data_IF_791809043604
#
_entry.id   IF_791809043604
#
_cell.length_a   1.000
_cell.length_b   1.000
_cell.length_c   1.000
_cell.angle_alpha   90.00
_cell.angle_beta   90.00
_cell.angle_gamma   90.00
#
_symmetry.space_group_name_H-M   'P 1'
#
loop_
_entity.id
_entity.type
_entity.pdbx_description
1 polymer ?
#
# COMPACT_ATOMS: atom_id res chain seq x y z
N UNK A 1 -31.60 -22.89 -16.81
CA UNK A 1 -30.98 -22.58 -15.79
C UNK A 1 -30.01 -21.88 -16.14
N UNK A 2 -29.44 -20.76 -16.30
CA UNK A 2 -27.99 -19.89 -16.76
C UNK A 2 -27.96 -19.31 -15.62
N UNK A 3 -26.58 -19.24 -15.09
CA UNK A 3 -25.57 -18.38 -13.99
C UNK A 3 -25.81 -17.62 -14.08
N UNK A 4 -26.21 -16.89 -13.41
CA UNK A 4 -26.17 -15.20 -13.08
C UNK A 4 -24.74 -15.20 -12.53
N UNK A 5 -23.41 -14.70 -13.42
CA UNK A 5 -22.24 -14.42 -13.14
C UNK A 5 -22.51 -12.47 -12.57
N UNK A 6 -22.49 -12.79 -10.62
CA UNK A 6 -22.32 -11.56 -10.43
C UNK A 6 -21.08 -11.17 -10.65
N UNK A 7 -21.24 -10.05 -10.87
CA UNK A 7 -20.09 -9.06 -11.08
C UNK A 7 -19.57 -8.73 -9.60
N UNK A 8 -18.41 -9.87 -9.11
CA UNK A 8 -17.96 -9.16 -7.57
C UNK A 8 -17.34 -7.32 -8.10
N UNK A 9 -17.72 -6.76 -7.30
CA UNK A 9 -16.60 -5.53 -7.71
C UNK A 9 -15.14 -5.60 -7.18
N UNK A 10 -14.37 -4.90 -7.47
CA UNK A 10 -12.72 -5.29 -7.35
C UNK A 10 -12.50 -5.09 -6.24
N UNK A 11 -13.17 -4.27 -5.36
CA UNK A 11 -12.58 -3.78 -3.58
C UNK A 11 -13.00 -5.29 -3.07
N UNK A 12 -14.44 -5.85 -3.50
CA UNK A 12 -15.00 -7.11 -2.97
C UNK A 12 -13.62 -7.85 -2.77
N UNK A 13 -13.81 -7.97 -4.66
CA UNK A 13 -12.48 -9.32 -4.98
C UNK A 13 -11.03 -9.00 -4.54
N UNK A 14 -10.09 -7.67 -4.06
CA UNK A 14 -9.60 -7.64 -3.27
C UNK A 14 -9.51 -7.82 -1.91
N UNK A 15 -10.50 -7.43 -1.39
CA UNK A 15 -10.50 -8.24 0.32
C UNK A 15 -10.66 -9.80 -0.06
N UNK A 16 -11.32 -10.01 -0.85
CA UNK A 16 -11.42 -11.87 -0.38
C UNK A 16 -9.63 -12.31 -1.16
N UNK A 17 -9.12 -11.84 -1.89
CA UNK A 17 -7.65 -12.07 -1.77
C UNK A 17 -6.70 -11.70 -0.77
N UNK A 18 -6.69 -10.65 0.13
CA UNK A 18 -6.64 -10.74 1.01
C UNK A 18 -6.86 -11.59 2.62
N UNK A 19 -8.27 -11.47 2.37
CA UNK A 19 -8.12 -12.80 3.17
C UNK A 19 -7.51 -14.37 3.07
N UNK A 20 -7.18 -14.19 2.23
CA UNK A 20 -6.64 -16.03 1.61
C UNK A 20 -5.65 -15.81 1.30
N UNK A 21 -4.83 -14.71 1.71
CA UNK A 21 -3.18 -14.83 1.80
C UNK A 21 -2.64 -14.44 3.08
N UNK A 22 -1.71 -15.33 4.27
CA UNK A 22 -1.99 -15.70 5.58
C UNK A 22 -0.89 -14.16 5.80
N UNK A 23 0.10 -14.20 4.64
CA UNK A 23 1.45 -13.78 4.70
C UNK A 23 0.72 -11.90 5.11
N UNK A 24 -0.13 -11.39 4.35
CA UNK A 24 -0.70 -10.40 4.37
C UNK A 24 -1.28 -10.43 5.40
N UNK A 25 -2.51 -11.04 6.00
CA UNK A 25 -3.29 -11.03 6.95
C UNK A 25 -2.61 -11.32 8.28
N UNK A 26 -1.35 -12.13 8.49
CA UNK A 26 -0.61 -11.72 9.64
C UNK A 26 0.15 -9.97 9.42
N UNK A 27 0.56 -9.48 8.66
CA UNK A 27 1.45 -8.21 8.78
C UNK A 27 0.04 -7.86 8.65
N UNK A 28 -1.12 -7.48 8.58
CA UNK A 28 -2.39 -6.38 8.81
C UNK A 28 -2.65 -6.71 10.65
N UNK A 29 -2.38 -7.22 11.14
CA UNK A 29 -2.91 -8.11 12.52
C UNK A 29 -1.73 -7.03 13.13
N UNK A 30 -0.40 -7.54 12.88
CA UNK A 30 1.05 -6.99 13.33
C UNK A 30 0.81 -5.30 13.58
N UNK A 31 0.77 -4.46 12.43
CA UNK A 31 0.17 -3.51 12.24
C UNK A 31 -0.81 -2.99 12.96
N UNK A 32 -2.20 -3.67 13.04
CA UNK A 32 -2.56 -2.83 14.02
C UNK A 32 -2.34 -3.23 15.63
N UNK A 33 -1.95 -4.54 15.73
CA UNK A 33 -1.46 -4.65 17.37
C UNK A 33 -0.23 -3.14 17.74
N UNK A 34 0.49 -3.38 16.95
CA UNK A 34 1.81 -1.84 16.65
C UNK A 34 0.78 -0.75 16.99
N UNK A 35 -0.10 -0.13 16.04
CA UNK A 35 -0.83 1.01 16.33
C UNK A 35 -1.88 1.16 17.26
N UNK A 36 -2.26 0.08 17.76
CA UNK A 36 -3.02 0.05 18.91
C UNK A 36 -2.23 0.39 19.93
N UNK A 37 -0.85 -0.24 20.29
CA UNK A 37 -0.16 -0.19 21.20
C UNK A 37 0.59 1.26 21.53
N UNK A 38 0.61 1.87 20.25
CA UNK A 38 1.17 3.50 20.22
C UNK A 38 -0.24 4.42 19.93
N UNK A 39 -0.72 4.11 20.34
CA UNK A 39 -2.00 5.04 20.07
C UNK A 39 -2.39 5.94 18.97
N UNK A 40 -1.95 5.19 17.74
CA UNK A 40 -1.98 5.65 16.31
C UNK A 40 -3.43 5.20 15.64
N UNK A 41 -4.10 6.04 15.30
CA UNK A 41 -5.69 6.25 14.95
C UNK A 41 -5.38 5.85 13.73
N UNK A 42 -4.85 6.59 12.63
CA UNK A 42 -4.74 6.81 11.22
C UNK A 42 -3.61 6.40 10.69
N UNK A 43 -3.63 5.09 10.11
CA UNK A 43 -2.91 3.96 9.46
C UNK A 43 -3.43 3.07 8.48
N UNK A 44 -2.25 3.33 7.46
CA UNK A 44 -2.80 2.31 6.14
C UNK A 44 -1.33 1.05 6.21
N UNK A 45 -1.05 0.18 5.77
CA UNK A 45 -0.11 -0.72 5.39
C UNK A 45 -0.45 -0.07 3.21
N UNK A 46 0.37 0.29 3.00
CA UNK A 46 0.34 0.85 1.77
C UNK A 46 0.68 0.79 0.33
N UNK A 47 1.10 0.88 -0.34
CA UNK A 47 1.76 0.52 -1.71
C UNK A 47 1.73 -0.81 -2.34
N UNK A 48 2.95 -1.09 -2.39
CA UNK A 48 3.62 -2.53 -2.83
C UNK A 48 2.99 -3.49 -1.86
N UNK A 49 2.37 -3.43 -0.94
CA UNK A 49 1.69 -4.53 0.23
C UNK A 49 0.27 -4.30 -0.77
N UNK A 50 -0.59 -4.10 -1.25
CA UNK A 50 -1.77 -3.84 -1.89
C UNK A 50 -1.85 -4.34 -3.81
N UNK A 51 -0.65 -3.32 -4.14
CA UNK A 51 -0.45 -3.68 -5.88
C UNK A 51 0.19 -4.58 -6.16
N UNK A 52 0.94 -4.94 -5.27
CA UNK A 52 1.68 -6.77 -5.93
C UNK A 52 0.61 -7.51 -5.86
N UNK A 53 0.27 -7.72 -4.67
CA UNK A 53 -1.44 -8.65 -4.58
C UNK A 53 -2.55 -8.95 -5.55
N UNK A 54 -2.52 -7.56 -5.91
CA UNK A 54 -3.51 -7.79 -7.40
C UNK A 54 -2.77 -7.91 -8.81
N UNK A 55 -1.61 -7.20 -8.88
CA UNK A 55 -0.52 -7.89 -10.06
C UNK A 55 0.01 -9.34 -10.04
N UNK A 56 0.22 -10.11 -9.21
CA UNK A 56 0.40 -11.07 -9.17
C UNK A 56 -0.76 -11.89 -9.35
N UNK A 57 -1.82 -11.83 -8.63
CA UNK A 57 -3.04 -12.39 -9.39
C UNK A 57 -3.60 -12.33 -10.15
N UNK A 58 -3.61 -10.98 -11.34
CA UNK A 58 -4.16 -10.67 -12.36
C UNK A 58 -2.88 -11.42 -13.42
N UNK A 59 -1.81 -11.63 -12.83
CA UNK A 59 -0.90 -12.38 -13.66
C UNK A 59 -0.34 -14.03 -13.72
N UNK A 60 -1.34 -14.37 -12.45
CA UNK A 60 -0.69 -16.17 -12.32
C UNK A 60 0.16 -16.26 -11.41
N UNK A 61 0.45 -15.46 -10.87
CA UNK A 61 1.77 -15.80 -9.96
C UNK A 61 2.03 -15.53 -8.83
N UNK A 62 2.87 -16.82 -7.86
CA UNK A 62 2.37 -16.69 -6.76
C UNK A 62 2.86 -15.69 -6.17
N UNK A 63 1.94 -15.23 -4.67
CA UNK A 63 2.18 -14.23 -3.95
C UNK A 63 2.87 -14.21 -3.11
N UNK A 64 3.51 -13.21 -2.71
CA UNK A 64 4.84 -13.83 -1.54
C UNK A 64 4.75 -12.01 -1.36
N UNK A 65 5.07 -11.60 0.56
CA UNK A 65 5.15 -10.86 0.63
C UNK A 65 6.93 -10.23 1.63
N UNK A 66 7.56 -11.24 1.38
CA UNK A 66 9.31 -11.40 1.82
C UNK A 66 9.32 -10.67 0.80
N UNK A 67 9.33 -11.69 -0.42
CA UNK A 67 10.68 -11.95 -1.63
C UNK A 67 9.41 -11.83 -2.92
N UNK A 68 9.96 -10.89 -3.28
CA UNK A 68 8.92 -10.25 -4.66
C UNK A 68 9.63 -10.50 -6.46
N UNK A 69 9.65 -10.94 -7.22
CA UNK A 69 10.92 -11.11 -8.07
C UNK A 69 12.34 -10.91 -7.82
N UNK A 70 12.73 -12.07 -6.86
CA UNK A 70 13.88 -11.76 -6.18
C UNK A 70 14.39 -10.76 -5.45
N UNK A 71 13.93 -9.99 -5.29
CA UNK A 71 14.00 -8.83 -4.11
C UNK A 71 12.81 -8.87 -3.19
N UNK A 72 13.51 -8.18 -2.12
CA UNK A 72 12.96 -8.06 -0.75
C UNK A 72 11.65 -6.48 -0.96
N UNK A 73 10.67 -7.49 -0.51
CA UNK A 73 9.45 -6.73 -0.55
C UNK A 73 9.31 -5.33 0.90
N UNK A 74 9.69 -4.31 0.29
CA UNK A 74 9.02 -3.38 1.74
C UNK A 74 7.62 -3.09 2.13
N UNK A 75 7.45 -3.43 3.49
CA UNK A 75 5.53 -3.44 3.78
C UNK A 75 5.51 -2.01 4.53
N UNK A 76 5.20 -1.22 3.60
CA UNK A 76 4.81 0.50 4.22
C UNK A 76 3.52 0.23 5.12
N UNK A 77 4.08 0.40 6.79
CA UNK A 77 3.31 1.17 7.03
C UNK A 77 3.20 2.81 6.90
N UNK A 78 2.29 3.31 6.61
CA UNK A 78 1.95 4.96 6.46
C UNK A 78 1.02 5.17 8.19
N UNK A 79 1.19 6.26 8.49
CA UNK A 79 0.44 6.97 9.50
C UNK A 79 0.74 8.38 9.39
N UNK A 80 -0.72 9.17 10.25
CA UNK A 80 -0.68 10.36 10.13
C UNK A 80 -0.66 11.02 11.70
N UNK A 81 0.06 11.52 11.72
CA UNK A 81 0.25 12.23 13.10
C UNK A 81 0.49 13.60 13.14
N UNK A 82 -0.26 14.94 12.94
CA UNK A 82 0.67 16.03 13.32
C UNK A 82 0.84 16.77 14.39
N UNK A 83 0.39 16.00 15.51
CA UNK A 83 0.79 16.65 17.17
C UNK A 83 2.58 15.83 17.17
N UNK A 84 2.58 15.17 16.60
CA UNK A 84 4.14 14.11 16.81
C UNK A 84 4.56 14.16 15.44
N UNK A 85 5.48 14.63 14.63
CA UNK A 85 5.76 14.57 13.09
C UNK A 85 7.43 14.21 13.61
N UNK A 86 8.04 14.18 14.51
CA UNK A 86 9.59 14.06 14.71
C UNK A 86 9.86 12.12 14.12
N UNK A 87 10.87 12.29 13.26
CA UNK A 87 11.43 11.24 12.31
C UNK A 87 11.74 10.22 13.60
N UNK A 88 12.35 10.21 14.93
CA UNK A 88 12.76 9.27 16.31
C UNK A 88 11.48 8.73 16.10
N UNK A 89 9.88 8.62 16.17
CA UNK A 89 8.37 7.93 15.97
C UNK A 89 8.79 7.23 15.00
N UNK A 90 9.04 7.12 13.98
CA UNK A 90 9.43 6.10 12.51
C UNK A 90 10.17 5.31 13.11
N UNK A 91 11.41 5.77 13.66
CA UNK A 91 12.43 5.03 13.59
C UNK A 91 12.19 3.83 14.92
N UNK A 92 11.55 4.45 16.17
CA UNK A 92 10.84 3.55 17.00
C UNK A 92 10.18 2.79 17.00
N UNK A 93 9.13 2.89 15.76
CA UNK A 93 8.12 2.21 15.02
C UNK A 93 8.58 0.64 14.36
N UNK A 94 10.02 1.49 13.77
CA UNK A 94 10.49 0.50 12.57
C UNK A 94 10.98 -0.56 13.44
N UNK A 95 11.84 -0.45 14.64
CA UNK A 95 12.62 -0.89 15.72
C UNK A 95 11.42 -1.81 16.67
N UNK A 96 10.16 -1.46 16.80
CA UNK A 96 9.28 -2.31 17.56
C UNK A 96 8.99 -3.66 16.71
N UNK A 97 8.34 -2.96 15.28
CA UNK A 97 7.73 -3.92 13.69
C UNK A 97 9.07 -5.37 13.73
N UNK A 98 10.30 -4.82 13.98
CA UNK A 98 12.07 -5.35 13.77
C UNK A 98 11.78 -6.13 15.05
N UNK A 99 11.49 -6.12 16.09
CA UNK A 99 11.37 -6.96 17.18
C UNK A 99 10.41 -8.06 17.12
N UNK A 100 8.92 -7.86 16.16
CA UNK A 100 8.36 -9.09 15.87
C UNK A 100 9.04 -10.11 15.67
N UNK A 101 10.28 -10.32 14.62
CA UNK A 101 10.81 -11.27 13.86
C UNK A 101 10.76 -12.41 12.56
N UNK A 102 9.33 -11.21 12.08
CA UNK A 102 8.82 -11.95 11.19
C UNK A 102 9.45 -12.36 9.66
N UNK A 103 10.45 -11.52 9.62
CA UNK A 103 10.80 -11.85 8.70
C UNK A 103 11.00 -10.14 7.39
N UNK A 104 9.39 -9.77 7.88
CA UNK A 104 9.28 -8.32 6.96
C UNK A 104 10.10 -7.11 6.93
N UNK A 105 10.68 -7.23 5.84
CA UNK A 105 10.84 -5.55 5.34
C UNK A 105 10.02 -4.44 5.88
N UNK A 106 9.53 -4.02 7.19
CA UNK A 106 8.80 -3.03 7.99
C UNK A 106 9.31 -1.44 7.28
N UNK A 107 8.87 -0.85 6.09
CA UNK A 107 9.19 0.93 6.47
C UNK A 107 8.22 1.32 7.18
N UNK A 108 8.61 2.28 8.55
CA UNK A 108 7.41 3.23 8.58
C UNK A 108 7.15 4.85 8.43
N UNK A 109 6.52 5.55 7.72
CA UNK A 109 6.67 6.79 7.47
C UNK A 109 5.60 7.54 7.54
N UNK A 110 5.85 8.30 9.20
CA UNK A 110 4.53 9.93 9.39
C UNK A 110 4.38 10.76 7.99
N UNK A 111 3.18 10.59 7.44
CA UNK A 111 3.11 11.24 6.02
C UNK A 111 2.71 12.91 7.11
N UNK A 112 2.15 13.03 7.95
CA UNK A 112 2.28 14.23 8.22
C UNK A 112 3.76 15.66 8.19
N UNK A 113 4.79 14.58 8.09
CA UNK A 113 6.12 15.36 8.02
C UNK A 113 6.93 15.49 6.79
N UNK A 114 5.94 14.44 5.46
CA UNK A 114 6.31 14.33 4.46
C UNK A 114 6.41 15.33 3.54
N UNK A 115 5.24 15.96 3.23
CA UNK A 115 5.22 17.16 2.52
C UNK A 115 6.70 18.35 2.74
N UNK A 116 7.51 18.25 3.50
CA UNK A 116 8.40 19.01 3.94
C UNK A 116 9.57 18.23 3.35
N UNK A 117 9.81 16.96 2.76
CA UNK A 117 10.87 16.50 2.47
C UNK A 117 10.22 16.50 0.47
N UNK A 118 9.09 16.66 0.23
CA UNK A 118 8.56 16.58 -0.80
C UNK A 118 8.04 17.76 -1.61
N UNK A 119 8.60 18.83 -0.93
CA UNK A 119 8.44 20.37 -1.39
C UNK A 119 6.46 20.80 -1.46
N UNK A 120 5.93 20.31 -0.87
CA UNK A 120 4.05 20.36 -0.92
C UNK A 120 3.62 20.88 0.31
N UNK A 121 2.88 21.73 -0.20
CA UNK A 121 2.11 21.92 1.30
C UNK A 121 1.31 20.93 2.30
N UNK A 122 1.38 21.32 3.56
CA UNK A 122 1.29 20.07 4.79
C UNK A 122 -0.27 19.56 4.76
N UNK A 123 0.01 18.17 4.25
CA UNK A 123 -1.47 17.29 4.37
C UNK A 123 -2.22 17.17 5.34
N UNK A 124 -3.32 17.32 4.72
CA UNK A 124 -4.21 16.84 5.49
C UNK A 124 -4.42 15.53 6.37
N UNK A 125 -4.18 14.38 5.52
CA UNK A 125 -4.74 13.49 6.13
C UNK A 125 -4.01 12.20 5.27
N UNK A 126 -3.93 10.84 5.17
CA UNK A 126 -3.34 9.81 4.19
C UNK A 126 -3.40 10.18 3.21
N UNK A 127 -5.06 10.11 2.39
CA UNK A 127 -5.51 9.95 1.32
C UNK A 127 -5.27 11.11 0.22
N UNK A 128 -4.83 12.43 1.07
CA UNK A 128 -4.16 13.32 0.90
C UNK A 128 -2.74 13.42 0.75
N UNK A 129 -2.01 12.55 1.54
CA UNK A 129 -0.61 12.49 1.04
C UNK A 129 -0.10 11.47 0.34
N UNK A 130 -1.20 10.27 -0.22
CA UNK A 130 -0.97 9.60 -1.28
C UNK A 130 -1.10 10.00 -2.52
N UNK A 131 -2.34 11.14 -2.49
CA UNK A 131 -2.75 12.15 -3.63
C UNK A 131 -1.68 12.52 -4.46
N UNK A 132 -0.66 12.59 -3.96
CA UNK A 132 1.04 13.43 -3.85
C UNK A 132 2.21 12.29 -4.44
N UNK A 133 1.86 10.37 -4.27
CA UNK A 133 2.62 9.63 -4.83
C UNK A 133 2.82 9.80 -6.29
N UNK A 134 3.88 9.52 -6.74
CA UNK A 134 4.36 10.02 -7.87
C UNK A 134 3.85 8.63 -9.14
N UNK A 135 2.70 7.76 -8.81
CA UNK A 135 2.20 6.50 -9.69
C UNK A 135 0.97 6.32 -8.73
N UNK A 136 -0.06 6.25 -9.77
CA UNK A 136 -1.71 6.30 -8.72
C UNK A 136 -1.55 4.90 -8.58
N UNK A 137 -1.05 3.84 -9.17
CA UNK A 137 -1.74 2.72 -8.49
C UNK A 137 -0.77 2.12 -6.92
N UNK A 138 -0.18 3.38 -7.07
CA UNK A 138 0.82 3.11 -5.90
C UNK A 138 0.13 3.47 -4.76
N UNK A 139 -0.88 4.94 -5.16
CA UNK A 139 -1.40 5.58 -3.89
C UNK A 139 -2.60 4.82 -3.32
N UNK A 140 -2.43 3.97 -2.46
CA UNK A 140 -3.48 2.52 -1.93
C UNK A 140 -2.64 2.30 -1.08
N UNK A 141 -3.79 1.62 0.05
CA UNK A 141 -3.50 1.61 1.14
C UNK A 141 -4.68 0.73 2.27
N UNK A 142 -4.48 -0.18 2.84
CA UNK A 142 -5.28 -0.94 3.82
C UNK A 142 -4.75 -1.43 5.22
N UNK A 143 -5.91 -1.26 6.14
CA UNK A 143 -5.48 -1.39 7.28
C UNK A 143 -7.19 -2.28 7.86
N UNK A 144 -6.75 -2.84 9.07
CA UNK A 144 -7.77 -3.62 9.78
C UNK A 144 -8.76 -2.78 10.71
N UNK A 145 -10.22 -2.60 10.57
CA UNK A 145 -11.00 -2.08 12.17
C UNK A 145 -11.55 -2.53 12.83
N UNK A 146 -11.34 -2.75 14.01
CA UNK A 146 -12.05 -4.11 15.03
C UNK A 146 -13.50 -4.01 14.66
N UNK A 147 -14.24 -4.71 14.72
CA UNK A 147 -15.86 -4.52 15.41
C UNK A 147 -15.79 -5.50 16.20
N UNK A 148 -16.90 -5.78 16.60
CA UNK A 148 -17.44 -6.45 18.38
C UNK A 148 -17.53 -7.79 18.07
N UNK A 149 -17.41 -8.34 16.61
CA UNK A 149 -17.20 -9.71 16.13
C UNK A 149 -15.95 -10.14 16.07
N UNK A 150 -15.27 -9.05 14.84
CA UNK A 150 -13.90 -9.71 13.95
C UNK A 150 -13.56 -7.92 13.83
N UNK A 151 -13.33 -8.27 12.63
CA UNK A 151 -12.24 -6.76 12.08
C UNK A 151 -12.90 -7.08 10.15
N UNK A 152 -12.97 -5.11 9.50
CA UNK A 152 -13.18 -5.51 8.65
C UNK A 152 -12.50 -4.91 7.78
N UNK A 153 -11.97 -4.81 6.45
CA UNK A 153 -10.61 -4.30 5.78
C UNK A 153 -11.54 -2.50 6.05
N UNK A 154 -10.37 -1.80 5.82
CA UNK A 154 -11.00 -0.26 5.56
C UNK A 154 -9.61 -0.05 4.65
N UNK A 155 -10.46 0.32 3.44
CA UNK A 155 -9.74 0.54 1.90
C UNK A 155 -9.16 2.25 1.47
N UNK A 156 -8.47 2.44 1.52
CA UNK A 156 -7.86 3.63 1.02
C UNK A 156 -7.44 4.07 -0.10
N UNK A 157 -7.95 5.13 -1.08
CA UNK A 157 -6.94 4.89 -2.33
C UNK A 157 -7.38 6.67 -2.75
N UNK A 158 -6.39 7.16 -3.54
CA UNK A 158 -6.22 8.39 -3.70
C UNK A 158 -7.01 8.64 -5.42
N UNK A 159 -6.96 7.43 -6.18
CA UNK A 159 -7.29 7.11 -7.51
C UNK A 159 -7.87 6.03 -8.04
N UNK A 160 -8.91 5.86 -7.71
CA UNK A 160 -9.86 4.42 -7.12
C UNK A 160 -8.76 2.81 -7.71
N UNK A 161 -9.33 2.31 -8.04
CA UNK A 161 -8.70 0.83 -8.18
C UNK A 161 -8.82 0.42 -9.81
N UNK A 162 -9.56 1.42 -11.14
CA UNK A 162 -9.89 0.95 -11.99
C UNK A 162 -8.28 0.38 -12.84
N UNK A 163 -7.80 1.78 -12.81
CA UNK A 163 -5.98 1.54 -13.43
C UNK A 163 -5.14 0.30 -12.67
N UNK A 164 -5.09 -0.35 -11.11
CA UNK A 164 -4.44 -0.89 -11.04
C UNK A 164 -5.05 -2.28 -11.46
N UNK A 165 -6.53 -2.74 -11.84
CA UNK A 165 -7.27 -4.10 -12.24
C UNK A 165 -6.81 -3.89 -13.41
N UNK A 166 -7.04 -2.93 -14.31
CA UNK A 166 -6.59 -3.36 -15.52
C UNK A 166 -5.06 -3.29 -16.12
N UNK A 167 -4.29 -3.54 -14.81
CA UNK A 167 -2.70 -3.59 -15.05
C UNK A 167 -2.12 -2.02 -15.61
N UNK A 168 -2.26 -1.31 -15.44
CA UNK A 168 -2.28 0.27 -16.00
C UNK A 168 -1.01 0.44 -14.86
N UNK A 169 0.11 1.51 -15.42
CA UNK A 169 0.87 2.53 -14.53
C UNK A 169 0.81 3.52 -14.79
N UNK A 170 -0.01 4.32 -14.38
CA UNK A 170 -0.12 5.57 -14.37
C UNK A 170 0.38 6.66 -13.87
N UNK A 171 1.31 8.04 -14.39
CA UNK A 171 1.62 8.80 -13.56
C UNK A 171 0.89 10.08 -13.18
N UNK A 172 1.30 10.32 -11.79
CA UNK A 172 0.43 11.58 -11.16
C UNK A 172 0.90 12.73 -11.54
N UNK A 173 -0.13 13.49 -12.55
CA UNK A 173 -0.13 15.07 -12.95
C UNK A 173 0.56 15.87 -11.51
N UNK A 174 0.19 15.46 -10.10
CA UNK A 174 1.38 16.11 -9.44
C UNK A 174 2.50 16.37 -8.87
N UNK A 175 3.41 15.29 -10.07
CA UNK A 175 4.79 14.78 -9.77
C UNK A 175 5.05 15.50 -10.98
N UNK A 176 6.64 15.48 -10.63
CA UNK A 176 7.24 15.70 -11.95
C UNK A 176 7.40 14.23 -12.91
N UNK A 177 7.01 14.07 -14.22
CA UNK A 177 6.80 12.95 -14.93
C UNK A 177 8.33 12.05 -14.83
N UNK A 178 9.35 12.79 -15.25
CA UNK A 178 11.24 12.66 -14.74
C UNK A 178 10.96 11.26 -13.65
N UNK A 179 10.23 11.78 -12.35
CA UNK A 179 10.23 11.04 -10.86
C UNK A 179 9.65 9.52 -10.85
N UNK A 180 8.22 9.76 -11.98
CA UNK A 180 7.46 8.66 -12.64
C UNK A 180 8.41 7.83 -13.31
N UNK A 181 9.15 7.86 -14.47
CA UNK A 181 10.31 7.79 -15.05
C UNK A 181 11.35 6.81 -14.85
N UNK A 182 11.70 7.40 -13.90
CA UNK A 182 12.99 7.15 -13.13
C UNK A 182 12.70 5.88 -11.85
N UNK A 183 11.36 6.05 -11.64
CA UNK A 183 10.39 4.85 -10.60
C UNK A 183 10.45 3.68 -11.69
N UNK A 184 9.52 3.55 -12.79
CA UNK A 184 9.80 2.96 -13.71
C UNK A 184 10.63 1.83 -13.64
N UNK A 185 11.99 2.59 -13.98
CA UNK A 185 13.49 1.60 -14.44
C UNK A 185 13.86 1.35 -13.60
N UNK A 186 13.69 2.05 -11.98
CA UNK A 186 14.45 1.48 -10.92
C UNK A 186 13.39 0.32 -10.62
N UNK A 187 12.36 0.15 -10.30
CA UNK A 187 11.61 -0.72 -10.18
C UNK A 187 11.48 -1.75 -11.07
N UNK A 188 11.67 -1.66 -12.04
CA UNK A 188 11.74 -2.50 -13.23
C UNK A 188 9.92 -3.23 -13.40
N UNK A 189 8.98 -2.71 -13.27
CA UNK A 189 7.71 -3.11 -12.75
C UNK A 189 7.15 -3.76 -14.48
N UNK A 190 7.76 -2.75 -15.63
CA UNK A 190 6.91 -3.70 -16.96
C UNK A 190 8.01 -4.89 -17.29
N UNK A 191 8.77 -5.16 -16.21
CA UNK A 191 10.37 -6.39 -17.00
C UNK A 191 9.38 -7.73 -15.96
N UNK A 192 8.92 -7.34 -14.71
CA UNK A 192 8.57 -8.45 -13.39
C UNK A 192 6.56 -8.80 -13.64
N UNK A 193 6.09 -7.28 -14.66
CA UNK A 193 4.56 -8.07 -14.81
C UNK A 193 4.71 -7.59 -16.35
N UNK A 194 4.30 -8.38 -17.04
CA UNK A 194 4.91 -8.15 -18.65
C UNK A 194 3.55 -7.50 -19.06
N UNK A 195 2.55 -8.03 -18.79
CA UNK A 195 0.94 -7.26 -19.01
C UNK A 195 0.71 -6.04 -18.55
N UNK A 196 1.69 -5.11 -18.03
CA UNK A 196 1.91 -4.02 -17.52
C UNK A 196 1.63 -3.17 -18.82
N UNK A 197 0.81 -1.89 -18.99
CA UNK A 197 0.96 -0.91 -19.22
C UNK A 197 1.09 0.17 -18.96
N UNK A 198 1.52 1.01 -19.80
CA UNK A 198 2.15 2.46 -19.06
C UNK A 198 1.10 3.43 -19.75
N UNK A 199 0.09 4.64 -19.24
CA UNK A 199 -0.35 5.62 -19.50
C UNK A 199 0.24 7.49 -19.03
N UNK A 200 0.42 7.73 -19.97
CA UNK A 200 0.78 9.38 -20.21
C UNK A 200 -0.82 9.99 -19.35
N UNK A 201 -0.30 10.58 -18.68
CA UNK A 201 -1.38 11.14 -18.34
C UNK A 201 -1.19 12.57 -18.60
#
# INVERSE_FOLDING_TARGET
MSLTSTFVSQQAQLFHWLQHDEERMYALHAALNIAKHNHIEHWLIAAGFVRNLVWDKLHGYPSNLIMDHGEQVDVDFIYFCSKDSAKARDVDLEQQFKQLGDGLAWSVKNQSRMHSRNGDEPYVDLKDAMGHWPEKETAIGIRLVPNLVSFEFHLETAFGLDSLFQLQLSHNPQRQYQQFQARLAQKRWLERYPQLTTIPS
#
